data_IF_349516075550
#
_entry.id   IF_349516075550
#
_cell.length_a   1.000
_cell.length_b   1.000
_cell.length_c   1.000
_cell.angle_alpha   90.00
_cell.angle_beta   90.00
_cell.angle_gamma   90.00
#
_symmetry.space_group_name_H-M   'P 1'
#
loop_
_entity.id
_entity.type
_entity.pdbx_description
1 polymer ?
#
# COMPACT_ATOMS: atom_id res chain seq x y z
N UNK A 1 7.61 -79.22 46.55
CA UNK A 1 8.10 -77.82 46.10
C UNK A 1 7.62 -77.75 44.13
N UNK A 2 6.50 -77.22 44.08
CA UNK A 2 5.62 -77.10 42.93
C UNK A 2 5.95 -76.03 42.31
N UNK A 3 6.92 -76.02 41.28
CA UNK A 3 7.83 -74.63 40.49
C UNK A 3 6.34 -74.74 39.50
N UNK A 4 5.76 -73.39 39.22
CA UNK A 4 4.53 -73.04 38.14
C UNK A 4 5.63 -72.43 37.10
N UNK A 5 5.39 -73.12 36.02
CA UNK A 5 6.18 -72.60 34.64
C UNK A 5 5.34 -71.48 34.19
N UNK A 6 6.06 -69.87 34.07
CA UNK A 6 5.42 -68.90 33.65
C UNK A 6 5.39 -69.19 32.25
N UNK A 7 4.28 -69.11 31.29
CA UNK A 7 3.79 -68.85 29.81
C UNK A 7 4.23 -67.94 29.40
N UNK A 8 5.42 -68.22 28.22
CA UNK A 8 6.00 -67.55 27.26
C UNK A 8 5.38 -66.94 26.56
N UNK A 9 4.48 -65.96 26.90
CA UNK A 9 4.34 -64.60 25.91
C UNK A 9 4.91 -64.82 24.36
N UNK A 10 4.27 -65.51 23.51
CA UNK A 10 4.97 -65.72 22.28
C UNK A 10 5.25 -64.44 21.53
N UNK A 11 6.78 -64.23 21.87
CA UNK A 11 6.86 -62.81 20.53
C UNK A 11 6.48 -62.84 19.14
N UNK A 12 6.52 -63.93 18.33
CA UNK A 12 5.39 -63.89 17.19
C UNK A 12 4.50 -63.20 16.96
N UNK A 13 3.44 -63.32 17.98
CA UNK A 13 2.08 -62.17 18.03
C UNK A 13 2.54 -60.68 18.29
N UNK A 14 3.74 -60.21 18.80
CA UNK A 14 4.04 -58.89 19.17
C UNK A 14 4.60 -58.17 17.95
N UNK A 15 5.07 -58.97 16.77
CA UNK A 15 5.78 -58.84 15.77
C UNK A 15 4.80 -58.92 14.78
N UNK A 16 3.94 -59.51 14.32
CA UNK A 16 2.88 -59.74 13.77
C UNK A 16 1.77 -58.20 13.81
N UNK A 17 1.40 -58.24 14.64
CA UNK A 17 0.87 -56.79 15.39
C UNK A 17 1.30 -55.48 14.85
N UNK A 18 2.83 -55.56 15.07
CA UNK A 18 3.76 -54.45 14.53
C UNK A 18 3.34 -53.99 13.08
N UNK A 19 3.97 -54.98 12.59
CA UNK A 19 3.60 -54.97 10.86
C UNK A 19 2.20 -55.02 10.52
N UNK A 20 1.08 -55.43 11.04
CA UNK A 20 0.12 -55.42 10.91
C UNK A 20 -0.92 -53.81 10.56
N UNK A 21 -0.12 -53.07 12.10
CA UNK A 21 -0.21 -52.23 12.13
C UNK A 21 0.20 -51.13 11.47
N UNK A 22 1.37 -51.15 10.91
CA UNK A 22 2.38 -50.00 10.44
C UNK A 22 1.60 -50.28 8.95
N UNK A 23 0.94 -51.46 8.21
CA UNK A 23 0.65 -51.46 6.70
C UNK A 23 -0.40 -50.79 6.33
N UNK A 24 -1.57 -50.92 7.62
CA UNK A 24 -3.12 -50.41 8.10
C UNK A 24 -2.70 -48.72 8.49
N UNK A 25 -1.66 -48.34 8.24
CA UNK A 25 -1.24 -46.73 8.62
C UNK A 25 -0.51 -46.26 7.42
N UNK A 26 -0.40 -46.88 6.46
CA UNK A 26 0.61 -46.52 5.45
C UNK A 26 -0.05 -46.73 4.40
N UNK A 27 -1.35 -47.57 4.40
CA UNK A 27 -2.71 -47.44 3.44
C UNK A 27 -4.01 -46.43 3.14
N UNK A 28 -3.99 -45.88 5.19
CA UNK A 28 -4.97 -44.78 5.46
C UNK A 28 -4.51 -43.51 5.50
N UNK A 29 -3.02 -43.51 5.33
CA UNK A 29 -2.16 -42.12 5.08
C UNK A 29 -2.20 -41.77 3.92
N UNK A 30 -2.20 -42.59 3.06
CA UNK A 30 -2.69 -42.57 1.55
C UNK A 30 -3.20 -41.16 1.23
N UNK A 31 -4.56 -41.53 2.14
CA UNK A 31 -5.77 -40.57 1.54
C UNK A 31 -5.71 -38.72 1.71
N UNK A 32 -4.67 -39.10 2.90
CA UNK A 32 -3.91 -37.59 2.88
C UNK A 32 -3.16 -36.72 2.33
N UNK A 33 -2.49 -37.98 1.63
CA UNK A 33 -1.09 -37.63 0.40
C UNK A 33 -1.61 -37.07 -0.51
N UNK A 34 -2.65 -37.85 -1.44
CA UNK A 34 -3.49 -37.30 -2.37
C UNK A 34 -4.36 -37.06 -2.67
N UNK A 35 -5.25 -36.26 -1.12
CA UNK A 35 -6.13 -34.94 -0.93
C UNK A 35 -5.29 -33.88 -0.80
N UNK A 36 -5.21 -32.31 -1.58
CA UNK A 36 -4.98 -31.33 -0.85
C UNK A 36 -5.53 -30.56 -0.16
N UNK A 37 -4.47 -30.08 1.08
CA UNK A 37 -5.38 -30.12 2.19
C UNK A 37 -5.49 -28.55 1.73
N UNK A 38 -6.94 -28.22 1.90
CA UNK A 38 -7.78 -27.07 1.02
C UNK A 38 -7.35 -25.83 1.84
N UNK A 39 -6.21 -25.69 3.52
CA UNK A 39 -5.87 -24.35 3.58
C UNK A 39 -4.56 -24.36 3.62
N UNK A 40 -4.18 -24.93 2.32
CA UNK A 40 -2.73 -24.55 1.32
C UNK A 40 -3.09 -24.25 0.22
N UNK A 41 -4.60 -24.14 -0.26
CA UNK A 41 -4.61 -24.08 -1.18
C UNK A 41 -4.65 -22.45 -1.38
N UNK A 42 -3.84 -21.10 -1.67
CA UNK A 42 -3.20 -19.62 -1.31
C UNK A 42 -4.90 -19.20 -2.09
N UNK A 43 -5.41 -18.29 -1.29
CA UNK A 43 -6.29 -17.32 -1.59
C UNK A 43 -6.41 -15.63 -1.06
N UNK A 44 -7.10 -14.68 -1.61
CA UNK A 44 -6.52 -13.57 -1.12
C UNK A 44 -7.41 -13.35 -0.10
N UNK A 45 -7.07 -12.79 1.26
CA UNK A 45 -8.27 -13.24 2.39
C UNK A 45 -8.64 -11.08 2.84
N UNK A 46 -8.20 -10.51 1.03
CA UNK A 46 -8.66 -8.98 1.53
C UNK A 46 -9.22 -8.26 -0.02
N UNK A 47 -10.06 -7.35 0.82
CA UNK A 47 -10.32 -7.09 -0.20
C UNK A 47 -9.67 -6.16 -2.25
N UNK A 48 -8.38 -6.34 -1.61
CA UNK A 48 -7.44 -5.54 -2.57
C UNK A 48 -6.79 -6.67 -3.17
N UNK A 49 -5.69 -6.88 -4.11
CA UNK A 49 -5.09 -7.54 -5.27
C UNK A 49 -3.58 -7.59 -4.14
N UNK A 50 -3.06 -8.87 -4.59
CA UNK A 50 -1.78 -9.01 -4.55
C UNK A 50 -1.01 -8.50 -5.75
N UNK A 51 0.39 -8.12 -5.66
CA UNK A 51 1.01 -7.62 -6.94
C UNK A 51 3.20 -8.45 -6.13
N UNK A 52 3.77 -8.81 -7.34
CA UNK A 52 4.79 -9.08 -6.82
C UNK A 52 5.86 -9.09 -7.98
N UNK A 53 6.78 -8.27 -8.07
CA UNK A 53 7.78 -7.59 -8.59
C UNK A 53 9.20 -7.96 -8.55
N UNK A 54 10.05 -8.70 -8.93
CA UNK A 54 11.21 -9.09 -8.35
C UNK A 54 11.36 -9.26 -6.69
N UNK A 55 12.17 -8.67 -6.03
CA UNK A 55 11.85 -8.63 -4.75
C UNK A 55 10.55 -7.89 -4.07
N UNK A 56 9.86 -6.96 -4.88
CA UNK A 56 8.92 -6.52 -4.13
C UNK A 56 7.96 -7.10 -4.34
N UNK A 57 6.88 -7.05 -3.07
CA UNK A 57 5.43 -7.81 -2.72
C UNK A 57 4.97 -6.96 -1.95
N UNK A 58 3.66 -6.82 -2.76
CA UNK A 58 2.43 -5.83 -2.23
C UNK A 58 1.36 -6.85 -1.91
N UNK A 59 0.73 -6.23 -0.60
CA UNK A 59 -0.59 -7.48 -0.16
C UNK A 59 -1.94 -6.52 -0.39
N UNK A 60 -2.98 -6.42 -0.66
CA UNK A 60 -4.09 -6.06 -0.48
C UNK A 60 -3.97 -4.50 -1.39
N UNK A 61 -3.42 -4.41 -2.58
CA UNK A 61 -3.55 -3.18 -3.01
C UNK A 61 -4.78 -2.87 -3.50
N UNK A 62 -5.42 -2.19 -2.95
CA UNK A 62 -6.59 -1.16 -3.08
C UNK A 62 -6.74 0.53 -3.73
N UNK A 63 -7.75 0.94 -3.93
CA UNK A 63 -7.65 2.47 -4.42
C UNK A 63 -8.96 2.83 -3.70
N UNK A 64 -9.03 3.61 -2.69
CA UNK A 64 -10.17 4.13 -2.07
C UNK A 64 -10.60 5.54 -2.38
N UNK A 65 -11.27 5.43 -2.79
CA UNK A 65 -12.42 6.49 -3.56
C UNK A 65 -13.63 6.72 -3.46
N UNK A 66 -14.04 7.96 -3.63
CA UNK A 66 -15.89 8.16 -3.83
C UNK A 66 -15.96 8.28 -5.38
N UNK A 67 -15.40 7.96 -6.08
CA UNK A 67 -15.35 8.42 -7.68
C UNK A 67 -15.01 9.66 -8.03
N UNK A 68 -14.87 10.36 -7.29
CA UNK A 68 -14.50 11.72 -7.90
C UNK A 68 -13.11 12.18 -9.12
N UNK A 69 -12.27 11.09 -8.79
CA UNK A 69 -11.12 10.63 -9.98
C UNK A 69 -10.05 10.90 -8.71
N UNK A 70 -10.21 11.09 -7.73
CA UNK A 70 -8.71 11.00 -6.64
C UNK A 70 -9.01 9.61 -5.96
N UNK A 71 -8.08 8.89 -5.67
CA UNK A 71 -7.93 7.81 -4.56
C UNK A 71 -6.92 7.86 -3.87
N UNK A 72 -6.78 7.42 -2.41
CA UNK A 72 -5.75 6.96 -1.80
C UNK A 72 -5.31 5.33 -1.95
N UNK A 73 -4.34 4.87 -2.12
CA UNK A 73 -3.25 3.64 -2.17
C UNK A 73 -3.83 3.35 -0.69
N UNK A 74 -4.59 1.53 -0.82
CA UNK A 74 -4.30 1.50 0.58
C UNK A 74 -3.81 -0.21 0.51
N UNK A 75 -2.58 -0.39 1.35
CA UNK A 75 -2.19 -2.00 0.59
C UNK A 75 -0.69 -1.86 1.74
N UNK A 76 -0.05 -2.92 1.74
CA UNK A 76 1.21 -2.83 2.29
C UNK A 76 2.52 -3.26 1.28
N UNK A 77 3.28 -2.65 1.05
CA UNK A 77 4.22 -2.63 0.08
C UNK A 77 5.67 -3.42 1.03
N UNK A 78 6.31 -4.27 0.74
CA UNK A 78 7.41 -5.26 1.26
C UNK A 78 8.43 -5.68 0.07
N UNK A 79 9.75 -4.89 0.75
CA UNK A 79 10.66 -5.63 -0.14
C UNK A 79 11.38 -6.75 0.90
N UNK A 80 11.62 -7.87 -0.04
CA UNK A 80 12.12 -8.96 0.48
C UNK A 80 13.38 -8.85 0.45
N UNK A 81 14.63 -8.15 -0.54
CA UNK A 81 15.16 -8.36 -1.15
C UNK A 81 16.36 -7.51 -0.44
N UNK A 82 17.57 -7.27 -0.51
CA UNK A 82 18.80 -6.86 0.83
C UNK A 82 19.24 -5.53 -0.15
N UNK A 83 18.65 -5.21 -1.28
CA UNK A 83 18.76 -4.11 -1.19
C UNK A 83 17.84 -2.87 -1.08
N UNK A 84 17.81 -1.44 -1.46
CA UNK A 84 16.53 -0.62 -1.40
C UNK A 84 16.10 -0.19 -2.74
N UNK A 85 14.70 -0.44 -2.50
CA UNK A 85 13.83 -0.58 -4.09
C UNK A 85 12.90 0.88 -4.09
N UNK A 86 12.38 1.07 -5.26
CA UNK A 86 11.80 2.05 -5.90
C UNK A 86 10.24 1.73 -6.18
N UNK A 87 9.28 2.32 -5.41
CA UNK A 87 7.96 1.58 -5.70
C UNK A 87 7.56 2.77 -6.93
N UNK A 88 6.97 3.02 -8.00
CA UNK A 88 6.25 3.80 -8.39
C UNK A 88 4.89 3.08 -8.70
N UNK A 89 3.71 3.90 -8.81
CA UNK A 89 2.33 3.27 -8.98
C UNK A 89 1.38 4.70 -9.92
N UNK A 90 1.01 3.93 -11.06
CA UNK A 90 0.61 4.44 -11.98
C UNK A 90 -0.88 4.00 -12.43
N UNK A 91 -1.84 4.25 -12.26
CA UNK A 91 -3.04 4.37 -12.87
C UNK A 91 -3.31 4.81 -14.63
N UNK A 92 -3.84 3.99 -15.02
CA UNK A 92 -4.00 3.76 -16.64
C UNK A 92 -4.72 5.17 -16.68
N UNK A 93 -4.16 5.80 -17.96
CA UNK A 93 -5.31 7.29 -18.02
C UNK A 93 -7.07 6.34 -19.01
N UNK A 94 -7.50 7.32 -19.06
CA UNK A 94 -8.70 7.12 -20.08
C UNK A 94 -8.49 7.10 -21.30
N UNK A 95 -9.41 5.87 -21.76
CA UNK A 95 -9.43 6.23 -23.52
C UNK A 95 -9.34 7.62 -23.79
N UNK A 96 -8.94 8.44 -24.31
CA UNK A 96 -9.00 9.65 -25.05
C UNK A 96 -8.99 10.57 -23.57
N UNK A 97 -8.44 10.10 -22.62
CA UNK A 97 -8.19 11.38 -21.35
C UNK A 97 -7.23 12.61 -22.09
N UNK A 98 -7.68 13.84 -21.83
CA UNK A 98 -6.75 14.93 -21.95
C UNK A 98 -5.59 14.91 -20.99
N UNK A 99 -5.64 14.40 -20.06
CA UNK A 99 -4.91 14.39 -18.44
C UNK A 99 -4.04 13.13 -18.26
N UNK A 100 -2.90 13.04 -18.02
CA UNK A 100 -2.32 11.80 -17.79
C UNK A 100 -2.45 11.97 -15.94
N UNK A 101 -2.71 10.56 -15.23
CA UNK A 101 -3.00 10.17 -14.35
C UNK A 101 -1.65 10.61 -13.19
N UNK A 102 -1.73 11.14 -12.17
CA UNK A 102 -0.93 11.29 -11.43
C UNK A 102 -0.10 10.20 -10.71
N UNK A 103 1.23 9.83 -10.52
CA UNK A 103 1.30 8.63 -10.02
C UNK A 103 2.10 9.15 -8.51
N UNK A 104 2.07 7.65 -7.67
CA UNK A 104 2.61 8.36 -6.90
C UNK A 104 3.55 7.10 -6.43
N UNK A 105 4.65 7.52 -5.91
CA UNK A 105 5.85 6.95 -5.26
C UNK A 105 6.07 6.73 -4.03
N UNK A 106 7.25 5.50 -3.71
CA UNK A 106 7.41 5.02 -2.30
C UNK A 106 8.95 4.41 -2.62
N UNK A 107 10.01 4.69 -1.58
CA UNK A 107 10.92 3.85 -1.17
C UNK A 107 11.18 3.36 -0.38
N UNK A 108 11.51 1.81 -0.38
CA UNK A 108 11.56 0.64 0.69
C UNK A 108 13.20 0.23 1.00
N UNK A 109 13.57 0.24 1.92
CA UNK A 109 15.15 -0.13 2.12
C UNK A 109 14.58 -0.89 2.41
N UNK A 110 15.98 -2.55 2.36
CA UNK A 110 15.91 -3.38 2.59
C UNK A 110 15.32 -4.39 3.30
N UNK A 111 14.41 -5.58 3.32
CA UNK A 111 14.07 -5.89 4.48
C UNK A 111 12.53 -5.00 4.70
N UNK A 112 12.48 -4.20 4.30
CA UNK A 112 10.96 -3.17 5.07
C UNK A 112 9.74 -3.49 4.69
N UNK A 113 9.30 -3.41 5.60
CA UNK A 113 7.49 -3.14 5.02
C UNK A 113 6.77 -1.59 5.08
N UNK A 114 6.28 -1.02 4.10
CA UNK A 114 5.29 -0.24 4.93
C UNK A 114 3.85 -0.17 4.36
N UNK A 115 3.04 0.76 5.04
CA UNK A 115 1.59 0.42 5.00
C UNK A 115 1.27 1.91 4.00
N UNK A 116 0.89 1.87 2.83
CA UNK A 116 0.89 2.75 1.92
C UNK A 116 -0.10 3.84 2.15
N UNK A 117 -1.31 3.56 2.73
CA UNK A 117 -2.04 4.47 3.32
C UNK A 117 -1.30 5.22 4.28
N UNK A 118 -1.14 4.64 5.22
CA UNK A 118 -0.09 6.04 6.33
C UNK A 118 0.80 6.84 5.55
N UNK A 119 1.38 5.70 4.46
CA UNK A 119 2.38 7.18 3.94
C UNK A 119 1.60 8.13 2.69
N UNK A 120 0.73 7.94 2.69
CA UNK A 120 -0.66 9.14 2.38
C UNK A 120 -0.44 9.35 0.64
N UNK A 121 0.03 7.47 0.15
CA UNK A 121 -0.01 7.66 -1.33
C UNK A 121 -1.27 8.16 -2.17
N UNK A 122 -1.27 9.03 -2.95
CA UNK A 122 -2.45 9.17 -3.82
C UNK A 122 -2.18 9.40 -5.23
N UNK A 123 -3.89 9.07 -6.08
CA UNK A 123 -3.54 9.28 -7.74
C UNK A 123 -4.63 9.77 -7.63
N UNK A 124 -4.69 10.31 -8.92
CA UNK A 124 -5.43 11.38 -9.24
C UNK A 124 -6.00 10.99 -10.89
N UNK A 125 -6.97 11.50 -11.55
CA UNK A 125 -7.01 11.91 -12.84
C UNK A 125 -7.36 10.59 -13.66
N UNK A 126 -7.95 9.74 -12.85
CA UNK A 126 -8.86 8.21 -13.85
C UNK A 126 -10.49 8.32 -13.41
N UNK A 127 -10.63 7.72 -14.28
CA UNK A 127 -12.46 7.69 -14.22
C UNK A 127 -13.10 6.52 -13.71
N UNK A 128 -12.62 6.27 -12.83
CA UNK A 128 -13.11 5.03 -11.86
C UNK A 128 -14.15 5.40 -10.74
N UNK A 129 -14.98 4.38 -10.75
CA UNK A 129 -16.07 4.73 -9.74
C UNK A 129 -16.13 3.40 -8.80
N UNK A 130 -15.83 3.52 -7.45
CA UNK A 130 -16.65 2.31 -6.50
C UNK A 130 -17.14 1.19 -7.26
N UNK A 131 -16.42 -0.22 -7.03
CA UNK A 131 -16.92 -1.51 -7.55
C UNK A 131 -15.85 -2.03 -8.66
N UNK A 132 -15.63 -0.67 -9.54
CA UNK A 132 -14.88 -0.91 -10.73
C UNK A 132 -13.12 -1.55 -10.41
N UNK A 133 -12.58 -2.01 -11.68
CA UNK A 133 -11.56 -2.89 -11.55
C UNK A 133 -10.74 -1.72 -12.43
N UNK A 134 -10.18 -1.10 -11.78
CA UNK A 134 -8.49 0.02 -12.64
C UNK A 134 -7.22 -0.71 -13.09
N UNK A 135 -6.81 -0.61 -14.22
CA UNK A 135 -5.68 -1.39 -14.37
C UNK A 135 -4.70 -0.29 -14.11
N UNK A 136 -3.39 -0.60 -13.40
CA UNK A 136 -2.86 0.26 -12.25
C UNK A 136 -1.34 -0.58 -13.06
N UNK A 137 -0.16 0.53 -13.12
CA UNK A 137 0.62 -0.07 -13.48
C UNK A 137 1.87 0.28 -12.05
N UNK A 138 2.40 -0.95 -11.86
CA UNK A 138 3.35 -1.11 -10.74
C UNK A 138 4.61 -1.11 -11.14
N UNK A 139 5.62 -0.19 -10.64
CA UNK A 139 7.35 -0.13 -11.65
C UNK A 139 8.07 0.10 -10.02
N UNK A 140 8.58 -1.24 -9.99
CA UNK A 140 9.50 -1.42 -8.96
C UNK A 140 10.98 -1.06 -9.71
N UNK A 141 12.42 -0.22 -9.46
CA UNK A 141 13.06 0.04 -9.48
C UNK A 141 14.18 -0.81 -8.69
N UNK A 142 15.16 -1.63 -8.80
CA UNK A 142 15.30 -2.35 -10.22
C UNK A 142 14.59 -3.23 -10.72
N UNK A 143 13.57 -3.63 -10.11
CA UNK A 143 12.68 -5.35 -10.05
C UNK A 143 11.77 -5.16 -11.41
N UNK A 144 11.78 -4.24 -11.91
CA UNK A 144 10.60 -3.88 -13.48
C UNK A 144 9.74 -3.86 -13.31
N UNK A 145 8.73 -3.54 -14.46
CA UNK A 145 7.31 -3.39 -14.19
C UNK A 145 5.83 -4.16 -14.41
N UNK A 146 4.72 -4.27 -13.58
CA UNK A 146 3.71 -5.16 -13.67
C UNK A 146 2.65 -4.31 -14.02
N UNK A 147 1.00 -4.33 -14.67
CA UNK A 147 0.17 -3.91 -14.80
C UNK A 147 -0.94 -5.04 -14.32
N UNK A 148 -1.95 -4.10 -12.90
CA UNK A 148 -2.28 -5.39 -12.34
C UNK A 148 -3.92 -4.55 -12.66
N UNK A 149 -4.62 -5.41 -12.44
CA UNK A 149 -6.03 -4.43 -12.50
C UNK A 149 -6.56 -4.14 -10.51
N UNK A 150 -6.66 -3.22 -9.99
CA UNK A 150 -6.90 -2.62 -8.54
C UNK A 150 -8.68 -2.43 -8.77
N UNK A 151 -8.88 -3.20 -7.56
CA UNK A 151 -10.17 -2.82 -7.42
C UNK A 151 -10.56 -1.14 -6.51
N UNK A 152 -11.66 -0.37 -6.95
CA UNK A 152 -11.71 0.85 -6.40
C UNK A 152 -12.67 0.58 -5.26
N UNK A 153 -12.50 1.41 -4.17
CA UNK A 153 -13.81 0.51 -2.84
C UNK A 153 -13.88 2.21 -2.58
N UNK A 154 -14.82 2.03 -1.94
CA UNK A 154 -15.92 3.14 -1.36
C UNK A 154 -15.09 3.01 0.46
N UNK A 155 -14.89 4.57 0.64
CA UNK A 155 -14.23 5.19 1.55
C UNK A 155 -15.45 5.33 3.12
N UNK A 156 -16.29 3.91 3.23
CA UNK A 156 -16.64 3.53 4.10
C UNK A 156 -16.54 2.01 5.03
N UNK A 157 -16.96 2.09 6.27
CA UNK A 157 -16.74 1.17 6.99
C UNK A 157 -15.01 1.13 7.54
N UNK A 158 -14.69 0.17 7.50
CA UNK A 158 -12.56 0.22 8.09
C UNK A 158 -12.24 1.24 7.07
N UNK A 159 -12.56 1.51 5.52
CA UNK A 159 -12.09 2.86 4.76
C UNK A 159 -12.51 3.96 5.42
N UNK A 160 -13.34 4.62 6.31
CA UNK A 160 -13.85 5.48 6.14
C UNK A 160 -12.86 6.76 6.93
N UNK A 161 -11.84 6.29 7.09
CA UNK A 161 -10.73 7.66 7.45
C UNK A 161 -9.79 7.61 6.34
N UNK A 162 -10.42 6.48 5.37
CA UNK A 162 -8.83 6.54 4.05
C UNK A 162 -9.68 7.65 3.39
N UNK A 163 -9.21 8.89 3.47
CA UNK A 163 -9.70 10.30 2.44
C UNK A 163 -8.61 10.54 1.51
N UNK A 164 -8.61 11.33 -0.06
CA UNK A 164 -7.98 11.83 -0.18
C UNK A 164 -7.21 13.63 0.22
N UNK A 165 -6.05 13.77 0.14
CA UNK A 165 -5.84 14.99 0.77
C UNK A 165 -6.04 16.10 -0.33
N UNK A 166 -6.89 16.46 0.08
CA UNK A 166 -7.79 17.64 -1.29
C UNK A 166 -6.37 18.26 -1.86
N UNK A 167 -5.89 18.39 -3.45
CA UNK A 167 -4.88 18.94 -4.15
C UNK A 167 -5.41 20.23 -3.66
N UNK A 168 -4.04 21.21 -3.75
CA UNK A 168 -3.85 22.56 -3.09
C UNK A 168 -4.76 23.08 -4.44
N UNK A 169 -5.91 23.66 -4.93
CA UNK A 169 -5.91 24.48 -5.46
C UNK A 169 -4.88 25.58 -5.82
N UNK A 170 -4.48 25.86 -6.99
CA UNK A 170 -3.68 26.66 -7.09
C UNK A 170 -4.51 28.64 -6.67
N UNK A 171 -3.79 29.01 -5.84
CA UNK A 171 -4.62 30.56 -5.37
C UNK A 171 -3.86 31.37 -6.81
N UNK A 172 -5.54 32.03 -7.51
CA UNK A 172 -4.92 32.14 -8.64
C UNK A 172 -4.11 33.49 -8.08
N UNK A 173 -2.98 33.90 -8.36
CA UNK A 173 -2.22 34.85 -8.29
C UNK A 173 -3.01 36.28 -8.70
N UNK A 174 -3.16 37.10 -7.73
CA UNK A 174 -4.23 38.10 -8.17
C UNK A 174 -3.16 39.03 -9.49
N UNK A 175 -3.90 38.99 -10.59
CA UNK A 175 -3.14 40.10 -11.33
C UNK A 175 -2.64 41.22 -10.86
N UNK A 176 -1.89 41.73 -10.77
CA UNK A 176 -1.20 43.11 -10.40
C UNK A 176 -1.78 44.29 -10.96
N UNK A 177 -3.20 44.37 -11.00
CA UNK A 177 -3.61 45.60 -11.75
C UNK A 177 -2.58 47.19 -11.80
N UNK A 178 -2.13 47.54 -13.31
CA UNK A 178 -0.95 48.47 -13.13
C UNK A 178 -1.69 49.78 -12.65
N UNK A 179 -0.88 50.49 -11.78
CA UNK A 179 -1.33 52.01 -11.45
C UNK A 179 -0.52 52.75 -12.45
N UNK A 180 -1.35 53.45 -13.73
CA UNK A 180 -0.76 54.52 -14.00
C UNK A 180 -0.44 55.45 -13.10
N UNK A 181 0.92 56.15 -12.95
CA UNK A 181 1.19 56.98 -12.24
C UNK A 181 0.75 58.73 -13.03
N UNK A 182 -0.01 59.18 -12.72
CA UNK A 182 -0.51 60.47 -12.74
C UNK A 182 0.48 61.27 -12.06
N UNK A 183 1.47 62.35 -12.62
CA UNK A 183 1.59 63.42 -11.94
C UNK A 183 0.78 64.20 -11.61
N UNK A 184 1.17 64.57 -10.65
CA UNK A 184 0.75 66.12 -9.52
C UNK A 184 1.46 66.59 -8.30
N UNK A 185 2.09 67.61 -8.33
CA UNK A 185 2.99 68.52 -7.62
C UNK A 185 1.94 69.32 -6.38
N UNK A 186 2.71 69.28 -5.34
CA UNK A 186 2.23 70.17 -4.20
C UNK A 186 2.71 70.74 -3.28
N UNK A 187 3.90 71.65 -3.19
CA UNK A 187 4.63 72.27 -2.38
C UNK A 187 3.95 72.99 -0.97
N UNK A 188 4.13 72.69 0.34
CA UNK A 188 3.88 73.23 1.47
C UNK A 188 5.34 73.56 2.59
N UNK A 189 5.46 74.20 3.13
CA UNK A 189 6.44 74.50 4.13
C UNK A 189 6.57 74.69 4.86
N UNK A 190 7.39 74.81 6.05
CA UNK A 190 7.80 74.86 7.09
C UNK A 190 7.21 75.20 8.77
N UNK A 191 7.71 74.87 9.53
CA UNK A 191 8.04 75.81 11.35
C UNK A 191 7.55 74.78 12.58
N UNK A 192 8.36 74.33 13.65
CA UNK A 192 8.72 74.96 14.26
C UNK A 192 8.86 73.96 15.57
N UNK A 193 10.47 74.92 15.72
CA UNK A 193 11.75 73.78 17.26
C UNK A 193 11.20 75.20 18.10
N UNK A 194 10.95 75.18 19.52
CA UNK A 194 12.63 74.84 20.49
C UNK A 194 12.44 73.61 21.04
N UNK A 195 13.70 73.04 21.74
CA UNK A 195 15.04 72.93 22.30
C UNK A 195 14.86 72.80 24.01
N UNK A 196 15.31 71.95 24.50
CA UNK A 196 16.31 71.90 25.89
C UNK A 196 17.17 70.72 25.68
N UNK A 197 18.18 70.47 26.51
CA UNK A 197 19.35 71.18 26.90
C UNK A 197 20.22 70.08 27.55
N UNK A 198 21.35 69.60 27.08
CA UNK A 198 22.69 69.70 28.46
C UNK A 198 22.85 68.05 29.01
N UNK A 199 23.78 67.44 29.63
CA UNK A 199 24.97 67.67 29.63
C UNK A 199 26.28 66.71 30.14
N UNK A 200 26.79 65.56 29.96
CA UNK A 200 27.99 65.20 30.17
C UNK A 200 28.58 64.44 31.85
N UNK A 201 29.00 63.33 31.85
CA UNK A 201 29.04 62.78 33.09
C UNK A 201 30.16 61.35 32.69
#
# INVERSE_FOLDING_TARGET
>A
MKRRFLAKTSARRTVTALAGGTALAALTSGCAVFSTVQTNVPYVPADGVPANIGDLSIRNLALIGDGSGQAVLSGSAINLGTDSLTVKVTPQAAAGASTTPTSSQLTLSPRQQLDMTTKGLQVSDFPAKPGTMVPVTITSSPGGSTVVKVPVLSPVGYYATVTPTPTATPFATPSAISTKTSTATSTATSTATPTTTATSG
#
